data_IF_299714603330
#
_entry.id   IF_299714603330
#
_cell.length_a   1.000
_cell.length_b   1.000
_cell.length_c   1.000
_cell.angle_alpha   90.00
_cell.angle_beta   90.00
_cell.angle_gamma   90.00
#
_symmetry.space_group_name_H-M   'P 1'
#
loop_
_entity.id
_entity.type
_entity.pdbx_description
1 polymer ?
#
# COMPACT_ATOMS: atom_id res chain seq x y z
N UNK A 1 19.72 14.55 -3.03
CA UNK A 1 18.35 15.09 -2.12
C UNK A 1 18.17 13.80 -1.77
N UNK A 2 17.44 13.53 -0.21
CA UNK A 2 16.44 12.73 0.00
C UNK A 2 15.60 12.21 -1.06
N UNK A 3 15.72 10.55 -0.93
CA UNK A 3 14.85 10.33 -1.78
C UNK A 3 13.63 9.77 -0.98
N UNK A 4 12.62 10.27 -0.96
CA UNK A 4 11.50 9.82 0.11
C UNK A 4 10.40 8.50 -0.88
N UNK A 5 9.93 7.60 -0.46
CA UNK A 5 9.18 6.55 -0.97
C UNK A 5 7.49 6.67 -0.08
N UNK A 6 6.39 7.67 -0.89
CA UNK A 6 5.11 7.69 -0.52
C UNK A 6 4.21 6.52 -0.34
N UNK A 7 4.09 5.39 0.29
CA UNK A 7 3.23 4.14 0.22
C UNK A 7 1.94 4.13 0.82
N UNK A 8 0.99 4.95 0.21
CA UNK A 8 -0.18 4.48 0.87
C UNK A 8 -0.90 3.57 0.30
N UNK A 9 -1.80 2.34 1.30
CA UNK A 9 -2.21 0.97 0.85
C UNK A 9 -3.81 0.96 1.68
N UNK A 10 -4.50 0.36 1.58
CA UNK A 10 -5.66 0.41 1.67
C UNK A 10 -5.34 -0.56 2.98
N UNK A 11 -4.38 -1.71 2.93
CA UNK A 11 -3.92 -2.53 4.31
C UNK A 11 -5.22 -3.06 5.12
N UNK A 12 -5.85 -4.10 4.01
CA UNK A 12 -7.39 -4.38 5.07
C UNK A 12 -7.51 -5.77 4.33
N UNK A 13 -7.23 -7.04 5.51
CA UNK A 13 -5.91 -6.56 6.26
C UNK A 13 -4.44 -6.32 5.36
N UNK A 14 -3.35 -5.94 6.33
CA UNK A 14 -2.43 -6.10 4.90
C UNK A 14 -1.37 -7.35 5.12
N UNK A 15 -0.72 -8.19 3.85
CA UNK A 15 -0.21 -9.07 3.84
C UNK A 15 1.00 -9.51 3.54
N UNK A 16 1.63 -10.33 3.34
CA UNK A 16 3.21 -10.84 2.97
C UNK A 16 3.21 -9.68 2.04
N UNK A 17 2.18 -9.83 1.17
CA UNK A 17 2.88 -8.96 0.00
C UNK A 17 2.98 -7.33 0.21
N UNK A 18 2.49 -6.50 0.88
CA UNK A 18 2.86 -5.59 1.79
C UNK A 18 4.04 -5.67 2.29
N UNK A 19 4.42 -6.70 3.10
CA UNK A 19 5.63 -7.33 3.50
C UNK A 19 7.15 -6.80 2.91
N UNK A 20 6.88 -7.76 1.62
CA UNK A 20 7.68 -7.82 0.99
C UNK A 20 7.69 -6.17 -0.15
N UNK A 21 7.17 -5.30 -0.17
CA UNK A 21 7.25 -3.98 -1.17
C UNK A 21 7.51 -3.44 0.39
N UNK A 22 7.33 -2.94 1.20
CA UNK A 22 8.05 -2.18 2.26
C UNK A 22 9.00 -2.63 2.72
N UNK A 23 9.63 -4.02 2.82
CA UNK A 23 11.03 -4.57 3.08
C UNK A 23 12.11 -3.61 1.68
N UNK A 24 11.52 -3.92 0.30
CA UNK A 24 12.15 -3.84 -0.47
C UNK A 24 12.40 -1.97 -0.82
N UNK A 25 11.01 -1.61 -0.46
CA UNK A 25 11.46 0.26 -0.35
C UNK A 25 12.54 0.40 0.88
N UNK A 26 12.63 -0.22 1.68
CA UNK A 26 13.21 0.11 2.84
C UNK A 26 14.56 -0.29 2.04
N UNK A 27 15.30 -0.95 1.57
CA UNK A 27 16.46 -1.14 1.12
C UNK A 27 16.97 -0.01 -0.23
N UNK A 28 15.86 0.83 -0.85
CA UNK A 28 16.57 1.52 -2.26
C UNK A 28 15.74 2.86 -1.93
N UNK A 29 15.56 3.57 -0.90
CA UNK A 29 14.98 4.46 -0.21
C UNK A 29 15.62 5.32 0.75
N UNK A 30 16.04 6.42 0.77
CA UNK A 30 16.49 7.05 2.19
C UNK A 30 15.33 6.95 3.26
N UNK A 31 13.99 7.48 3.16
CA UNK A 31 12.87 7.17 3.87
C UNK A 31 11.49 7.12 3.27
N UNK A 32 11.01 5.89 3.98
CA UNK A 32 9.62 5.46 3.34
C UNK A 32 8.37 5.62 4.79
N UNK A 33 7.67 6.69 4.12
CA UNK A 33 6.12 7.53 4.61
C UNK A 33 5.32 6.02 4.23
N UNK A 34 4.97 5.70 5.78
CA UNK A 34 3.66 4.39 4.99
C UNK A 34 2.53 4.99 5.58
N UNK A 35 1.05 4.22 4.99
CA UNK A 35 0.02 5.09 5.93
C UNK A 35 -1.16 4.37 5.25
N UNK A 36 -2.17 4.13 6.20
CA UNK A 36 -3.56 3.19 5.81
C UNK A 36 -3.95 4.60 4.66
N UNK A 37 -4.46 3.99 3.69
CA UNK A 37 -5.25 5.23 2.82
C UNK A 37 -6.59 4.82 3.05
N UNK A 38 -7.03 6.16 3.03
CA UNK A 38 -8.96 6.68 3.06
C UNK A 38 -9.34 6.86 1.58
N UNK A 39 -9.51 5.60 1.09
CA UNK A 39 -9.94 5.71 -0.58
C UNK A 39 -11.61 5.66 -0.29
N UNK A 40 -12.00 6.33 -0.70
CA UNK A 40 -13.91 6.31 -0.66
C UNK A 40 -14.48 6.47 -1.86
N UNK A 41 -13.74 5.35 -2.72
CA UNK A 41 -13.99 4.29 -3.78
C UNK A 41 -13.66 2.80 -3.37
N UNK A 42 -13.49 2.68 -2.22
CA UNK A 42 -13.51 1.19 -1.59
C UNK A 42 -14.01 1.45 -0.34
N UNK A 43 -14.80 0.11 -0.09
CA UNK A 43 -15.52 -0.32 1.06
C UNK A 43 -14.96 -0.62 1.96
N UNK A 44 -14.20 -0.43 3.06
CA UNK A 44 -13.21 -1.52 4.33
C UNK A 44 -14.24 -1.91 4.60
N UNK A 45 -13.58 -3.19 5.37
CA UNK A 45 -14.33 -3.83 6.14
C UNK A 45 -13.50 -3.70 7.71
N UNK A 46 -12.18 -2.99 8.03
CA UNK A 46 -12.08 -2.67 9.20
C UNK A 46 -11.94 -1.09 8.82
N UNK A 47 -11.89 -0.75 10.50
CA UNK A 47 -11.58 1.35 10.53
C UNK A 47 -10.21 1.54 10.10
N UNK A 48 -9.96 2.79 10.09
CA UNK A 48 -8.59 3.05 9.66
C UNK A 48 -7.59 3.35 10.93
N UNK A 49 -8.00 3.27 12.04
CA UNK A 49 -7.30 2.82 13.19
C UNK A 49 -6.91 1.08 13.22
N UNK A 50 -7.57 0.65 13.03
CA UNK A 50 -7.09 -1.15 12.88
C UNK A 50 -6.34 -1.07 12.02
N UNK A 51 -6.49 -0.65 11.01
CA UNK A 51 -5.82 -0.56 9.54
C UNK A 51 -4.23 -0.27 9.79
N UNK A 52 -4.03 0.84 10.23
CA UNK A 52 -2.96 1.26 10.63
C UNK A 52 -2.26 1.25 11.58
N UNK A 53 -2.90 0.20 12.51
CA UNK A 53 -1.80 -0.93 13.76
C UNK A 53 -1.66 -1.94 13.12
N UNK A 54 -2.26 -2.37 12.27
CA UNK A 54 -1.78 -3.79 11.41
C UNK A 54 -0.56 -3.13 10.06
N UNK A 55 -0.20 -2.19 10.12
CA UNK A 55 0.98 -1.69 9.06
C UNK A 55 1.82 -1.36 10.08
N UNK A 56 1.37 -0.67 10.96
CA UNK A 56 2.97 -0.29 12.37
C UNK A 56 3.41 -1.95 12.13
N UNK A 57 2.72 -3.22 13.25
CA UNK A 57 3.03 -4.86 13.13
C UNK A 57 3.85 -4.78 11.70
N UNK A 58 3.30 -4.68 10.41
CA UNK A 58 4.20 -5.18 9.40
C UNK A 58 5.44 -4.34 9.55
N UNK A 59 5.46 -3.35 9.59
CA UNK A 59 6.75 -2.47 10.16
C UNK A 59 7.86 -2.75 11.31
N UNK A 60 7.21 -2.80 11.86
CA UNK A 60 8.01 -3.51 13.25
C UNK A 60 8.59 -4.90 13.07
N UNK A 61 8.16 -5.92 12.47
CA UNK A 61 8.38 -7.62 11.80
C UNK A 61 9.62 -7.44 10.71
N UNK A 62 9.57 -6.03 9.77
CA UNK A 62 10.89 -5.91 9.38
C UNK A 62 11.81 -5.85 9.56
N UNK A 63 11.59 -4.98 11.24
CA UNK A 63 12.63 -4.35 11.48
C UNK A 63 14.22 -3.84 10.96
N UNK A 64 13.94 -2.95 9.86
CA UNK A 64 14.72 -2.26 8.54
C UNK A 64 15.91 -1.97 9.95
N UNK A 65 17.24 -2.37 9.34
CA UNK A 65 18.76 -1.89 10.08
C UNK A 65 19.24 -0.46 9.73
N UNK A 66 18.38 0.65 8.83
CA UNK A 66 18.31 1.66 8.56
C UNK A 66 16.89 2.33 9.38
N UNK A 67 16.29 1.73 9.90
CA UNK A 67 14.87 2.39 10.64
C UNK A 67 14.07 3.34 9.92
N UNK A 68 14.63 3.21 8.83
CA UNK A 68 14.01 4.37 7.95
C UNK A 68 12.22 3.81 7.05
N UNK A 69 12.07 3.10 7.97
CA UNK A 69 10.29 2.64 7.92
C UNK A 69 9.05 3.26 9.07
N UNK A 70 8.55 4.64 8.66
CA UNK A 70 7.72 5.32 9.84
C UNK A 70 6.19 5.13 9.22
N UNK A 71 5.20 4.91 10.34
CA UNK A 71 3.84 5.54 10.06
C UNK A 71 3.68 6.83 9.99
N UNK A 72 2.91 7.14 9.47
CA UNK A 72 2.78 8.56 9.04
C UNK A 72 1.36 9.20 8.78
N UNK A 73 0.15 8.33 10.04
CA UNK A 73 -1.36 8.73 9.48
C UNK A 73 -1.83 9.90 9.20
N UNK A 74 -1.24 10.84 9.09
CA UNK A 74 -1.71 12.23 9.08
C UNK A 74 -1.41 12.82 7.46
N UNK A 75 -0.98 11.15 6.70
CA UNK A 75 -0.80 11.12 5.50
C UNK A 75 -1.97 11.21 4.54
N UNK A 76 -3.13 10.62 5.69
CA UNK A 76 -4.11 9.61 4.86
C UNK A 76 -5.01 11.03 4.75
N UNK A 77 -5.48 10.97 3.21
CA UNK A 77 -6.10 11.95 2.48
C UNK A 77 -7.07 11.10 1.57
N UNK A 78 -8.57 11.53 1.11
CA UNK A 78 -9.34 10.71 0.29
C UNK A 78 -8.66 11.10 -1.60
N UNK A 79 -7.53 12.64 -1.05
CA UNK A 79 -7.06 12.96 -2.32
C UNK A 79 -5.69 12.81 -2.09
N UNK A 80 -5.06 12.20 -3.02
CA UNK A 80 -3.79 11.60 -3.11
C UNK A 80 -2.79 13.55 -3.33
N UNK A 81 -3.30 13.84 -4.11
CA UNK A 81 -2.62 15.83 -4.30
C UNK A 81 -2.37 16.06 -2.75
N UNK A 82 -3.31 16.37 -2.36
CA UNK A 82 -3.57 16.46 -0.74
C UNK A 82 -2.45 16.01 0.08
N UNK A 83 -2.23 14.33 -0.22
CA UNK A 83 -1.43 13.73 0.52
C UNK A 83 0.19 14.45 0.55
N UNK A 84 0.42 14.19 -0.90
CA UNK A 84 1.55 15.08 -1.51
C UNK A 84 1.93 16.35 -0.80
N UNK A 85 0.91 17.26 -0.79
CA UNK A 85 1.39 18.71 -0.48
C UNK A 85 1.63 18.30 1.05
N UNK A 86 0.59 17.40 1.69
CA UNK A 86 1.26 17.27 3.23
C UNK A 86 2.57 16.82 3.30
N UNK A 87 2.74 15.82 2.76
CA UNK A 87 4.31 15.38 2.43
C UNK A 87 5.56 16.13 2.38
N UNK A 88 5.25 17.39 1.70
CA UNK A 88 6.23 18.34 0.45
C UNK A 88 6.21 19.27 2.33
N UNK A 89 5.32 19.79 2.96
CA UNK A 89 5.35 20.28 3.86
C UNK A 89 6.29 19.31 4.92
N UNK A 90 6.21 18.63 5.34
CA UNK A 90 7.60 17.55 5.83
C UNK A 90 8.83 16.96 5.45
N UNK A 91 8.75 17.11 3.97
CA UNK A 91 10.24 17.29 3.34
C UNK A 91 10.27 18.51 1.97
N UNK A 92 9.79 19.05 2.45
CA UNK A 92 10.75 20.75 1.62
C UNK A 92 11.24 20.68 0.27
N UNK A 93 12.43 19.82 0.73
CA UNK A 93 13.47 19.57 -0.19
C UNK A 93 13.97 18.21 -0.43
N UNK A 94 12.83 17.23 -0.02
CA UNK A 94 13.14 15.76 -0.82
C UNK A 94 12.59 15.58 -2.18
N UNK A 95 13.36 14.62 -3.20
CA UNK A 95 12.85 13.90 -3.89
C UNK A 95 11.21 13.12 -3.65
N UNK A 96 10.36 13.06 -4.15
CA UNK A 96 9.24 12.53 -3.60
C UNK A 96 8.86 11.52 -4.71
N UNK A 97 8.87 9.99 -4.49
CA UNK A 97 8.21 8.92 -5.08
C UNK A 97 6.68 8.36 -5.04
N UNK A 98 5.91 8.50 -5.32
CA UNK A 98 4.69 8.08 -5.23
C UNK A 98 4.50 6.56 -5.30
N UNK A 99 4.84 5.58 -4.53
CA UNK A 99 4.24 4.14 -4.63
C UNK A 99 3.14 3.41 -4.66
N UNK A 100 2.65 3.21 -6.35
CA UNK A 100 1.41 3.03 -6.12
C UNK A 100 1.38 0.91 -7.18
N UNK A 101 0.47 0.33 -6.92
CA UNK A 101 0.14 -0.81 -7.20
C UNK A 101 -0.19 -1.15 -9.04
N UNK A 102 0.31 -1.68 -9.98
CA UNK A 102 0.03 -1.85 -10.96
C UNK A 102 -1.29 -2.01 -11.78
N UNK A 103 -2.19 -2.28 -10.90
CA UNK A 103 -3.75 -2.42 -10.86
C UNK A 103 -4.40 -1.17 -10.64
N UNK A 104 -3.78 -0.01 -10.45
CA UNK A 104 -4.08 1.36 -10.29
C UNK A 104 -3.68 2.46 -11.47
N UNK A 105 -2.78 1.77 -12.41
CA UNK A 105 -2.57 2.58 -13.47
C UNK A 105 -3.47 3.30 -13.94
N UNK A 106 -4.29 2.01 -14.50
CA UNK A 106 -5.43 2.79 -15.65
C UNK A 106 -6.51 3.16 -14.65
N UNK A 107 -6.68 3.76 -13.41
CA UNK A 107 -7.31 4.34 -12.36
C UNK A 107 -6.87 6.13 -12.53
N UNK A 108 -5.38 6.12 -12.40
CA UNK A 108 -4.92 7.15 -12.35
C UNK A 108 -5.19 8.60 -13.12
N UNK A 109 -5.51 8.84 -14.56
CA UNK A 109 -6.08 9.99 -15.18
C UNK A 109 -7.24 10.44 -14.52
N UNK A 110 -8.46 9.60 -13.39
CA UNK A 110 -8.92 10.21 -13.26
C UNK A 110 -9.15 10.61 -11.22
N UNK A 111 -7.89 10.28 -10.96
CA UNK A 111 -7.82 10.99 -9.53
C UNK A 111 -7.52 12.72 -10.02
N UNK A 112 -8.23 13.00 -8.71
CA UNK A 112 -8.47 14.52 -8.53
C UNK A 112 -6.97 15.27 -8.56
N UNK A 113 -7.01 16.29 -9.36
CA UNK A 113 -5.95 17.14 -10.06
C UNK A 113 -4.48 15.99 -10.54
N UNK A 114 -5.07 14.92 -11.25
CA UNK A 114 -3.95 14.11 -11.53
C UNK A 114 -2.88 14.88 -12.02
N UNK A 115 -3.06 15.63 -13.24
CA UNK A 115 -1.91 16.34 -13.67
C UNK A 115 -0.99 17.11 -13.00
N UNK A 116 -1.69 18.45 -12.11
CA UNK A 116 -0.93 19.01 -10.87
C UNK A 116 -0.06 18.16 -9.84
N UNK A 117 -0.52 16.41 -9.44
CA UNK A 117 0.09 15.15 -8.53
C UNK A 117 1.25 14.94 -9.56
N UNK A 118 1.56 14.88 -10.41
CA UNK A 118 2.28 14.77 -11.61
C UNK A 118 3.54 15.73 -11.49
N UNK A 119 3.28 16.68 -11.33
CA UNK A 119 4.07 17.64 -11.46
C UNK A 119 5.39 17.79 -9.85
N UNK A 120 4.58 17.17 -9.17
CA UNK A 120 5.01 17.29 -7.84
C UNK A 120 5.69 15.81 -6.93
N UNK A 121 5.35 14.58 -7.79
CA UNK A 121 6.17 13.14 -7.23
C UNK A 121 6.86 12.28 -8.97
N UNK A 122 7.89 11.90 -8.75
CA UNK A 122 8.27 10.42 -9.75
C UNK A 122 6.65 9.25 -9.33
N UNK A 123 6.59 8.43 -10.06
CA UNK A 123 6.01 7.49 -9.89
C UNK A 123 6.83 6.11 -10.16
N UNK A 124 6.98 5.48 -8.63
CA UNK A 124 6.67 3.92 -8.70
C UNK A 124 5.96 2.93 -8.93
N UNK A 125 6.03 2.17 -9.61
CA UNK A 125 4.89 1.36 -10.04
C UNK A 125 5.28 -0.33 -9.38
N UNK A 126 4.70 -0.59 -8.88
CA UNK A 126 4.81 -2.15 -7.97
C UNK A 126 3.85 -3.16 -8.58
N UNK A 127 4.59 -4.21 -9.35
CA UNK A 127 4.14 -4.93 -10.43
C UNK A 127 2.99 -5.99 -9.60
N UNK A 128 2.30 -6.29 -10.15
CA UNK A 128 1.05 -7.28 -9.26
C UNK A 128 0.44 -8.21 -10.38
N UNK A 129 0.39 -9.54 -9.45
CA UNK A 129 -0.26 -10.52 -10.34
C UNK A 129 -1.34 -10.39 -10.87
N UNK A 130 -1.44 -10.30 -12.40
CA UNK A 130 -2.54 -10.29 -13.17
C UNK A 130 -2.93 -8.81 -13.77
N UNK A 131 -1.27 -7.95 -13.45
CA UNK A 131 -1.76 -6.61 -14.31
C UNK A 131 -0.50 -6.52 -14.24
N UNK A 132 0.58 -7.21 -15.53
CA UNK A 132 1.99 -6.99 -15.38
C UNK A 132 1.83 -6.11 -16.38
N UNK A 133 3.41 -5.60 -16.22
CA UNK A 133 4.05 -4.36 -16.04
C UNK A 133 4.31 -4.00 -17.73
N UNK A 134 4.47 -5.20 -18.49
CA UNK A 134 4.49 -5.40 -19.71
C UNK A 134 3.30 -4.59 -20.46
N UNK A 135 2.23 -4.47 -19.93
CA UNK A 135 0.42 -4.55 -20.09
C UNK A 135 0.23 -3.26 -20.18
N UNK A 136 1.11 -2.50 -19.44
CA UNK A 136 0.69 -1.49 -18.80
C UNK A 136 0.90 -0.16 -19.86
N UNK A 137 0.15 0.81 -20.37
CA UNK A 137 -0.05 1.94 -21.17
C UNK A 137 0.82 2.70 -20.51
N UNK A 138 1.83 2.46 -20.09
CA UNK A 138 2.86 3.62 -19.50
C UNK A 138 3.19 4.99 -20.40
N UNK A 139 3.07 4.83 -21.67
CA UNK A 139 3.22 6.02 -22.49
C UNK A 139 1.98 7.01 -22.18
N UNK A 140 1.00 6.87 -22.28
CA UNK A 140 0.14 7.69 -21.95
C UNK A 140 0.51 8.66 -20.19
N UNK A 141 1.40 8.11 -19.22
CA UNK A 141 1.70 8.42 -18.41
C UNK A 141 2.90 9.56 -18.36
N UNK A 142 3.87 9.13 -19.48
CA UNK A 142 4.89 9.64 -19.76
C UNK A 142 4.56 10.37 -20.75
N UNK A 143 3.28 10.95 -21.55
CA UNK A 143 3.07 11.94 -22.41
C UNK A 143 2.44 13.12 -21.24
N UNK A 144 1.64 13.08 -20.31
CA UNK A 144 1.57 13.50 -18.94
C UNK A 144 2.26 14.27 -18.44
N UNK A 145 3.52 13.92 -18.96
CA UNK A 145 4.84 14.27 -17.83
C UNK A 145 5.03 13.66 -16.37
N UNK A 146 4.47 12.56 -16.44
CA UNK A 146 5.16 11.79 -15.82
C UNK A 146 6.42 11.22 -15.42
N UNK A 147 7.08 11.17 -14.63
CA UNK A 147 8.48 10.85 -14.44
C UNK A 147 7.99 8.96 -13.70
N UNK A 148 7.94 7.64 -14.64
CA UNK A 148 7.79 6.76 -14.01
C UNK A 148 9.08 5.22 -14.00
N UNK A 149 8.35 4.95 -12.92
CA UNK A 149 9.99 3.57 -13.11
C UNK A 149 9.00 2.39 -12.89
N UNK A 150 9.23 1.25 -13.09
CA UNK A 150 9.25 0.41 -12.28
C UNK A 150 9.46 -0.95 -11.11
N UNK A 151 9.54 -1.10 -10.27
CA UNK A 151 9.70 -1.78 -9.34
C UNK A 151 10.57 -2.97 -9.75
N UNK A 152 11.52 -3.68 -9.77
CA UNK A 152 12.48 -4.81 -9.89
C UNK A 152 12.29 -5.65 -8.56
N UNK A 153 10.69 -5.77 -7.63
CA UNK A 153 10.82 -7.36 -7.09
C UNK A 153 9.16 -7.76 -7.24
N UNK A 154 9.87 -9.48 -6.66
CA UNK A 154 8.81 -10.35 -6.68
C UNK A 154 8.01 -10.27 -5.48
N UNK A 155 6.79 -9.74 -5.14
CA UNK A 155 5.79 -9.89 -4.51
C UNK A 155 4.85 -11.20 -4.68
N UNK A 156 4.47 -12.15 -3.21
CA UNK A 156 3.72 -13.49 -3.62
C UNK A 156 2.32 -12.69 -3.90
N UNK A 157 1.86 -13.69 -4.56
CA UNK A 157 0.78 -13.88 -5.48
C UNK A 157 -0.67 -13.73 -3.73
N UNK A 158 -0.08 -12.64 -3.02
CA UNK A 158 -1.74 -12.73 -2.23
C UNK A 158 -2.11 -11.11 -1.93
N UNK A 159 -3.38 -11.47 -1.74
CA UNK A 159 -4.04 -10.55 -1.61
C UNK A 159 -5.05 -10.13 -0.47
N UNK A 160 -5.30 -8.80 0.02
CA UNK A 160 -6.33 -8.80 0.87
C UNK A 160 -7.56 -9.16 1.00
N UNK A 161 -7.88 -8.68 -0.98
CA UNK A 161 -9.18 -9.43 -1.31
C UNK A 161 -9.67 -10.71 -1.10
N UNK A 162 -8.48 -11.50 -1.76
CA UNK A 162 -8.57 -12.98 -1.66
C UNK A 162 -8.54 -13.53 -0.23
N UNK A 163 -7.85 -13.13 0.91
CA UNK A 163 -7.74 -13.21 2.12
C UNK A 163 -9.77 -12.84 2.36
N UNK A 164 -9.94 -12.00 2.66
CA UNK A 164 -11.80 -11.00 2.49
C UNK A 164 -12.50 -12.23 2.28
N UNK A 165 -12.18 -12.58 1.34
CA UNK A 165 -13.14 -13.63 0.19
C UNK A 165 -13.12 -14.92 0.92
N UNK A 166 -12.10 -15.72 1.05
CA UNK A 166 -11.59 -17.33 1.29
C UNK A 166 -11.24 -17.65 2.83
N UNK A 167 -10.79 -16.37 3.18
CA UNK A 167 -9.89 -16.55 4.83
C UNK A 167 -8.76 -16.98 5.06
N UNK A 168 -8.31 -17.04 3.87
CA UNK A 168 -7.00 -17.89 3.10
C UNK A 168 -5.67 -17.23 4.12
N UNK A 169 -5.00 -17.51 5.17
CA UNK A 169 -4.30 -17.13 6.05
C UNK A 169 -2.94 -17.19 5.94
N UNK A 170 -2.76 -17.91 4.66
CA UNK A 170 -1.13 -17.82 3.98
C UNK A 170 -1.19 -16.78 3.33
N UNK A 171 -1.72 -16.00 3.02
CA UNK A 171 -1.37 -14.63 2.30
C UNK A 171 -1.45 -13.57 3.70
N UNK A 172 -1.42 -14.11 5.10
CA UNK A 172 -1.11 -12.91 6.49
C UNK A 172 0.14 -13.36 7.06
N UNK A 173 1.02 -12.33 7.68
CA UNK A 173 2.08 -12.83 8.55
C UNK A 173 1.41 -13.93 10.08
N UNK A 174 2.15 -14.20 10.87
CA UNK A 174 1.54 -14.34 12.43
C UNK A 174 1.28 -13.21 12.81
N UNK A 175 1.95 -12.74 13.00
CA UNK A 175 1.62 -11.34 13.62
C UNK A 175 0.33 -10.93 13.35
N UNK A 176 -0.42 -10.52 11.74
CA UNK A 176 -1.06 -9.91 11.62
C UNK A 176 -1.96 -10.56 11.35
N UNK A 177 -2.29 -12.45 11.82
CA UNK A 177 -3.56 -13.14 12.03
C UNK A 177 -3.75 -12.89 13.95
N UNK A 178 -2.72 -12.87 14.43
CA UNK A 178 -2.49 -12.45 16.15
C UNK A 178 -3.46 -11.41 16.57
N UNK A 179 -3.32 -10.62 15.50
CA UNK A 179 -4.09 -9.27 15.98
C UNK A 179 -5.01 -9.45 15.41
N UNK A 180 -5.61 -9.72 14.04
CA UNK A 180 -6.69 -10.09 14.12
C UNK A 180 -7.67 -11.00 14.84
N UNK A 181 -7.19 -11.99 15.36
CA UNK A 181 -7.92 -12.80 16.33
C UNK A 181 -8.36 -12.05 17.36
N UNK A 182 -7.39 -11.27 17.75
CA UNK A 182 -7.09 -10.49 19.43
C UNK A 182 -9.03 -9.81 19.44
N UNK A 183 -9.06 -8.99 18.31
CA UNK A 183 -9.54 -7.97 18.20
C UNK A 183 -10.51 -8.64 17.33
N UNK A 184 -10.97 -9.51 16.99
CA UNK A 184 -11.95 -9.72 16.72
C UNK A 184 -12.70 -9.44 14.88
N UNK A 185 -11.40 -8.85 14.38
CA UNK A 185 -11.65 -8.52 12.74
C UNK A 185 -12.00 -9.37 12.04
N UNK A 186 -13.30 -8.78 11.09
CA UNK A 186 -13.29 -10.22 9.96
C UNK A 186 -14.14 -11.07 10.57
N UNK A 187 -15.15 -11.03 11.27
CA UNK A 187 -15.46 -12.13 12.16
C UNK A 187 -16.17 -13.31 11.09
N UNK A 188 -16.95 -12.96 10.53
CA UNK A 188 -17.78 -13.75 9.52
C UNK A 188 -16.83 -14.98 8.80
N UNK A 189 -15.26 -14.82 9.16
CA UNK A 189 -14.58 -16.12 8.54
C UNK A 189 -15.24 -16.77 9.68
N UNK A 190 -15.10 -16.88 10.98
CA UNK A 190 -15.40 -17.63 11.62
C UNK A 190 -16.55 -18.52 11.79
N UNK A 191 -17.24 -18.13 11.59
CA UNK A 191 -19.12 -18.50 11.34
C UNK A 191 -18.91 -19.49 10.22
N UNK A 192 -18.23 -19.41 8.86
CA UNK A 192 -17.63 -20.08 7.79
C UNK A 192 -17.03 -21.30 7.87
N UNK A 193 -15.80 -20.83 8.99
CA UNK A 193 -15.57 -22.30 9.12
C UNK A 193 -15.97 -23.28 10.11
N UNK A 194 -16.69 -22.51 11.20
CA UNK A 194 -17.80 -23.38 11.94
C UNK A 194 -18.59 -24.33 11.30
N UNK A 195 -19.43 -23.83 10.48
CA UNK A 195 -19.68 -24.61 9.33
C UNK A 195 -19.46 -25.39 8.92
N UNK A 196 -18.19 -25.86 7.93
CA UNK A 196 -17.52 -26.83 7.21
C UNK A 196 -16.50 -27.55 8.20
N UNK A 197 -16.53 -27.21 9.71
CA UNK A 197 -16.12 -28.24 10.67
C UNK A 197 -17.45 -29.44 11.03
N UNK A 198 -18.80 -28.58 10.90
CA UNK A 198 -19.88 -29.56 11.37
C UNK A 198 -20.42 -30.29 10.70
N UNK A 199 -20.00 -30.73 9.14
CA UNK A 199 -20.41 -31.11 8.40
C UNK A 199 -19.23 -32.06 8.04
#
# INVERSE_FOLDING_TARGET
MQKIALFGTSADPPTAGHKTILNWLSQNFDWVAVWASDNPFKSHQTSLEHRSAMLLLIIQEINSPRHNLCLHPELSSPRTVETVEQARLLWPDAELTLVIGSDLVGQLPRWYKFEELLTQVELLIVPRPGYPSEQLDLWQLRRSGAEVAIASLNAPNVSSTSYRETGDTEALTPTIEDYINREHLYAWHEAQKREKVAH
#
